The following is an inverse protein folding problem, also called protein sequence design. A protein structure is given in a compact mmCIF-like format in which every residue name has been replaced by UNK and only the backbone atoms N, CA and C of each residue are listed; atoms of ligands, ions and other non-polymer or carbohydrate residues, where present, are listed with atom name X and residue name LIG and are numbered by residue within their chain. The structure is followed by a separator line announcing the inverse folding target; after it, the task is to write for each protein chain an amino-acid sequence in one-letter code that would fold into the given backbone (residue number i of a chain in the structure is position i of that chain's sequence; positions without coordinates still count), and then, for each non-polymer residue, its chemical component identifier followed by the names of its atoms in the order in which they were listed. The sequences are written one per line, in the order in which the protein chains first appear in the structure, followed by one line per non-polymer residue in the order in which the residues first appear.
data_IF_918453535685
#
_entry.id   IF_918453535685
#
_cell.length_a   1.000
_cell.length_b   1.000
_cell.length_c   1.000
_cell.angle_alpha   90.00
_cell.angle_beta   90.00
_cell.angle_gamma   90.00
#
_symmetry.space_group_name_H-M   'P 1'
#
loop_
_entity.id
_entity.type
_entity.pdbx_description
1 polymer ?
#
# COMPACT_ATOMS: atom_id res chain seq x y z
N UNK A 1 -40.36 -1.41 0.31
CA UNK A 1 -40.40 -0.56 -1.48
C UNK A 1 -39.60 0.44 -1.51
N UNK A 2 -38.92 1.26 -1.21
CA UNK A 2 -37.69 2.03 -1.58
C UNK A 2 -36.33 1.51 -1.43
N UNK A 3 -36.15 0.76 -0.83
CA UNK A 3 -34.84 -0.53 -0.83
C UNK A 3 -34.70 -0.57 -2.47
N UNK A 4 -35.68 -1.55 -2.54
CA UNK A 4 -35.81 -2.30 -4.36
C UNK A 4 -35.81 -1.63 -5.00
N UNK A 5 -36.61 -0.11 -5.19
CA UNK A 5 -36.16 0.95 -6.29
C UNK A 5 -34.37 1.53 -5.88
N UNK A 6 -33.99 1.64 -4.84
CA UNK A 6 -32.69 2.06 -4.97
C UNK A 6 -31.73 0.82 -5.43
N UNK A 7 -31.70 -0.12 -5.09
CA UNK A 7 -30.80 -1.72 -6.08
C UNK A 7 -31.31 -1.50 -7.52
N UNK A 8 -32.65 -1.26 -7.77
CA UNK A 8 -32.69 -1.21 -9.06
C UNK A 8 -32.28 -0.72 -9.90
N UNK A 9 -32.43 0.50 -9.47
CA UNK A 9 -31.96 2.03 -9.72
C UNK A 9 -29.72 1.81 -9.80
N UNK A 10 -29.62 1.28 -8.93
CA UNK A 10 -28.27 1.00 -9.23
C UNK A 10 -27.73 -0.24 -10.17
N UNK A 11 -28.63 -1.00 -10.44
CA UNK A 11 -28.32 -2.37 -11.03
C UNK A 11 -28.54 -2.02 -12.47
N UNK A 12 -29.53 -0.92 -12.78
CA UNK A 12 -29.67 -0.70 -13.78
C UNK A 12 -28.72 0.26 -14.93
N UNK A 13 -28.16 1.05 -13.95
CA UNK A 13 -26.52 1.97 -14.19
C UNK A 13 -25.37 0.96 -14.24
N UNK A 14 -24.91 0.05 -13.40
CA UNK A 14 -23.97 -0.93 -13.10
C UNK A 14 -23.59 -1.57 -14.81
N UNK A 15 -22.17 -1.83 -15.29
CA UNK A 15 -21.92 -2.32 -16.16
C UNK A 15 -21.27 -3.60 -15.51
N UNK A 16 -21.67 -4.65 -15.73
CA UNK A 16 -21.20 -5.69 -15.22
C UNK A 16 -20.74 -6.24 -16.39
N UNK A 17 -19.25 -6.86 -16.13
CA UNK A 17 -18.28 -7.14 -17.02
C UNK A 17 -17.35 -8.25 -16.62
N UNK A 18 -17.06 -9.23 -17.51
CA UNK A 18 -16.42 -10.56 -16.79
C UNK A 18 -14.98 -10.48 -16.35
N UNK A 19 -14.77 -10.70 -14.98
CA UNK A 19 -13.49 -10.86 -14.68
C UNK A 19 -12.23 -11.45 -15.35
N UNK A 20 -11.32 -10.61 -15.86
CA UNK A 20 -10.30 -11.22 -17.01
C UNK A 20 -8.80 -11.47 -15.54
N UNK A 21 -8.93 -12.66 -15.25
CA UNK A 21 -7.97 -12.91 -14.06
C UNK A 21 -6.55 -12.51 -14.47
N UNK A 22 -6.20 -13.42 -15.93
CA UNK A 22 -4.90 -13.16 -16.38
C UNK A 22 -4.19 -11.91 -16.74
N UNK A 23 -5.28 -10.78 -16.98
CA UNK A 23 -4.90 -9.59 -17.25
C UNK A 23 -4.46 -8.68 -15.88
N UNK A 24 -4.81 -8.94 -14.77
CA UNK A 24 -4.44 -8.90 -13.31
C UNK A 24 -2.99 -9.42 -12.82
N UNK A 25 -2.91 -10.68 -13.38
CA UNK A 25 -1.45 -11.73 -13.29
C UNK A 25 -0.59 -11.08 -14.20
N UNK A 26 -0.47 -10.38 -15.74
CA UNK A 26 0.25 -9.91 -16.56
C UNK A 26 0.43 -8.22 -15.46
N UNK A 27 -0.14 -7.62 -15.26
CA UNK A 27 0.35 -6.27 -15.02
C UNK A 27 0.69 -6.75 -13.35
N UNK A 28 0.67 -7.71 -12.59
CA UNK A 28 1.21 -7.67 -11.49
C UNK A 28 2.84 -8.06 -11.83
N UNK A 29 2.53 -8.88 -12.50
CA UNK A 29 3.91 -9.32 -12.98
C UNK A 29 4.72 -7.53 -13.23
N UNK A 30 4.57 -6.97 -14.09
CA UNK A 30 5.04 -6.27 -14.93
C UNK A 30 5.26 -4.74 -13.16
N UNK A 31 4.14 -4.83 -12.77
CA UNK A 31 4.27 -3.80 -11.56
C UNK A 31 5.68 -4.78 -10.25
N UNK A 32 5.77 -5.95 -10.33
CA UNK A 32 7.00 -6.52 -9.86
C UNK A 32 8.10 -6.53 -10.56
N UNK A 33 8.16 -6.25 -11.67
CA UNK A 33 9.10 -5.66 -12.50
C UNK A 33 10.28 -4.79 -12.66
N UNK A 34 8.78 -3.49 -12.20
CA UNK A 34 9.19 -1.96 -12.26
C UNK A 34 10.07 -2.48 -10.48
N UNK A 35 9.54 -3.02 -9.47
CA UNK A 35 9.59 -3.08 -7.85
C UNK A 35 11.23 -3.35 -8.03
N UNK A 36 11.71 -4.50 -8.45
CA UNK A 36 12.91 -5.23 -8.67
C UNK A 36 14.21 -3.82 -9.00
N UNK A 37 13.65 -2.82 -9.57
CA UNK A 37 14.99 -1.88 -9.78
C UNK A 37 15.09 -1.02 -8.82
N UNK A 38 14.33 -0.93 -7.67
CA UNK A 38 14.57 -0.43 -6.37
C UNK A 38 14.95 -0.86 -4.99
N UNK A 39 14.78 -2.24 -4.89
CA UNK A 39 15.22 -3.32 -4.53
C UNK A 39 15.02 -4.49 -4.99
N UNK A 40 16.03 -5.66 -4.79
CA UNK A 40 16.20 -7.08 -4.66
C UNK A 40 14.74 -7.84 -4.26
N UNK A 41 14.65 -9.19 -5.14
CA UNK A 41 13.85 -9.47 -5.10
C UNK A 41 12.89 -10.50 -3.97
N UNK A 42 13.76 -10.74 -3.45
CA UNK A 42 14.25 -11.43 -2.05
C UNK A 42 13.11 -10.23 -0.99
N UNK A 43 13.57 -9.07 -1.47
CA UNK A 43 13.16 -8.25 -0.05
C UNK A 43 11.45 -7.54 -0.49
N UNK A 44 11.07 -8.16 -1.37
CA UNK A 44 9.92 -7.85 -2.09
C UNK A 44 9.10 -9.04 -1.64
N UNK A 45 7.85 -8.71 -1.13
CA UNK A 45 6.72 -9.45 -0.29
C UNK A 45 5.58 -9.19 -0.75
N UNK A 46 4.99 -9.48 -1.89
CA UNK A 46 3.88 -9.86 -2.32
C UNK A 46 2.36 -10.46 -1.48
N UNK A 47 1.70 -9.87 -0.91
CA UNK A 47 0.79 -9.66 0.19
C UNK A 47 -0.69 -10.24 -0.95
N UNK A 48 -0.61 -9.58 -1.90
CA UNK A 48 -2.13 -10.08 -2.73
C UNK A 48 -1.86 -9.61 -4.34
N UNK A 49 -2.92 -9.71 -5.03
CA UNK A 49 -2.63 -8.81 -6.85
C UNK A 49 -2.32 -7.42 -6.73
N UNK A 50 -3.00 -6.77 -5.64
CA UNK A 50 -2.53 -5.42 -5.34
C UNK A 50 -1.82 -4.79 -4.60
N UNK A 51 -1.14 -5.63 -3.80
CA UNK A 51 -0.70 -5.41 -2.33
C UNK A 51 0.76 -6.00 -2.35
N UNK A 52 1.85 -4.96 -2.38
CA UNK A 52 3.43 -5.75 -1.80
C UNK A 52 3.90 -4.64 -1.38
N UNK A 53 4.56 -5.13 -0.41
CA UNK A 53 5.58 -4.68 0.89
C UNK A 53 7.47 -4.97 -0.10
N UNK A 54 8.09 -3.69 0.14
CA UNK A 54 9.32 -3.72 -0.11
C UNK A 54 10.17 -3.19 0.91
N UNK A 55 11.58 -4.27 1.51
CA UNK A 55 12.36 -3.81 2.03
C UNK A 55 13.25 -2.60 1.20
N UNK A 56 13.43 -1.66 1.45
CA UNK A 56 14.14 -0.49 0.77
C UNK A 56 15.34 0.09 1.82
N UNK A 57 15.99 -0.54 2.83
CA UNK A 57 16.48 -0.19 4.04
C UNK A 57 17.90 -0.22 3.26
N UNK A 58 18.30 -1.48 2.51
CA UNK A 58 19.64 -0.99 1.98
C UNK A 58 19.82 -0.22 0.59
N UNK A 59 18.89 0.14 -0.18
CA UNK A 59 19.15 0.49 -1.43
C UNK A 59 18.63 2.10 -1.37
N UNK A 60 18.10 2.61 -0.27
CA UNK A 60 18.17 4.05 0.14
C UNK A 60 19.21 5.03 -0.21
N UNK A 61 20.78 4.24 -0.08
CA UNK A 61 21.80 5.00 -0.25
C UNK A 61 22.41 5.02 -1.58
N UNK A 62 21.91 3.85 -1.77
CA UNK A 62 22.33 4.28 -3.57
C UNK A 62 21.38 4.73 -4.44
N UNK A 63 20.19 5.28 -4.49
CA UNK A 63 18.99 5.70 -5.07
C UNK A 63 19.68 7.73 -4.67
N UNK A 64 19.91 7.97 -3.53
CA UNK A 64 20.15 9.15 -3.40
C UNK A 64 21.14 9.45 -1.94
N UNK A 65 22.39 8.92 -2.24
CA UNK A 65 23.50 9.15 -1.50
C UNK A 65 23.50 10.44 -0.49
N UNK A 66 23.17 11.91 -1.03
CA UNK A 66 23.36 13.29 -1.09
C UNK A 66 22.16 13.55 0.14
N UNK A 67 21.13 12.34 0.12
CA UNK A 67 20.18 13.27 1.62
C UNK A 67 20.46 12.38 2.56
N UNK A 68 20.70 12.62 3.86
CA UNK A 68 21.01 12.19 5.36
C UNK A 68 20.29 11.75 6.16
N UNK A 69 18.43 11.77 5.77
CA UNK A 69 17.43 12.05 6.07
C UNK A 69 16.84 10.35 5.54
N UNK A 70 16.57 9.51 6.25
CA UNK A 70 16.40 8.25 5.47
C UNK A 70 14.90 8.26 5.12
N UNK A 71 13.89 9.49 5.91
CA UNK A 71 12.03 9.13 5.58
C UNK A 71 11.98 10.10 4.21
N UNK A 72 12.85 11.32 4.04
CA UNK A 72 13.34 11.72 3.15
C UNK A 72 13.56 11.38 1.58
N UNK A 73 14.32 10.36 2.01
CA UNK A 73 14.82 9.21 0.67
C UNK A 73 13.87 8.60 0.12
N UNK A 74 13.21 8.13 0.69
CA UNK A 74 11.96 6.90 1.47
C UNK A 74 10.53 7.51 0.54
N UNK A 75 10.38 8.97 0.64
CA UNK A 75 9.53 10.00 0.26
C UNK A 75 9.94 10.50 -1.58
N UNK A 76 11.01 9.99 -2.15
CA UNK A 76 11.78 10.43 -3.20
C UNK A 76 11.55 9.09 -3.60
N UNK A 77 11.88 8.64 -2.91
CA UNK A 77 11.81 6.47 -4.05
C UNK A 77 10.21 6.58 -4.34
N UNK A 78 9.50 6.26 -3.46
CA UNK A 78 8.16 6.32 -3.40
C UNK A 78 7.52 7.31 -3.97
N UNK A 79 8.25 8.34 -4.30
CA UNK A 79 7.37 9.24 -5.65
C UNK A 79 7.86 8.99 -7.23
N UNK A 80 9.25 8.55 -7.00
CA UNK A 80 9.65 7.93 -8.66
C UNK A 80 8.65 6.93 -9.02
N UNK A 81 8.91 5.89 -8.16
CA UNK A 81 7.88 4.23 -8.22
C UNK A 81 6.44 5.05 -9.11
N UNK A 82 6.18 5.84 -8.23
CA UNK A 82 4.63 6.17 -8.60
C UNK A 82 4.90 6.60 -9.99
N UNK A 83 5.67 7.48 -10.38
CA UNK A 83 6.06 8.20 -11.58
C UNK A 83 6.10 6.85 -12.97
N UNK A 84 7.08 6.35 -12.41
CA UNK A 84 7.16 4.96 -13.17
C UNK A 84 6.35 4.37 -13.58
N UNK A 85 5.43 3.88 -12.65
CA UNK A 85 4.35 2.82 -12.30
C UNK A 85 3.17 3.73 -13.74
N UNK A 86 3.23 4.82 -13.62
CA UNK A 86 2.03 5.30 -13.49
C UNK A 86 2.40 5.83 -15.14
N UNK A 87 3.67 6.14 -15.95
CA UNK A 87 4.30 6.31 -17.32
C UNK A 87 4.70 5.02 -18.05
N UNK A 88 4.91 4.01 -17.11
CA UNK A 88 4.45 2.89 -18.06
C UNK A 88 3.37 2.37 -18.57
N UNK A 89 2.90 1.91 -17.40
CA UNK A 89 1.22 1.04 -17.18
C UNK A 89 0.13 2.11 -16.87
N UNK A 90 -0.02 2.87 -16.99
CA UNK A 90 -0.74 3.85 -16.51
C UNK A 90 -1.89 3.78 -15.53
N UNK A 91 -1.06 3.44 -14.61
CA UNK A 91 -1.81 2.93 -13.23
C UNK A 91 -1.34 3.78 -12.20
N UNK A 92 -2.58 4.53 -11.19
CA UNK A 92 -2.51 5.09 -10.52
C UNK A 92 -1.85 4.11 -9.13
N UNK A 93 -1.09 4.48 -8.16
CA UNK A 93 -0.23 3.37 -7.26
C UNK A 93 -0.64 4.54 -6.07
N UNK A 94 -0.65 3.76 -5.13
CA UNK A 94 -1.12 4.28 -3.30
C UNK A 94 0.17 4.04 -2.62
N UNK A 95 1.05 4.62 -2.22
CA UNK A 95 2.34 3.90 -1.22
C UNK A 95 1.99 4.96 0.71
N UNK A 96 2.14 3.82 1.10
CA UNK A 96 2.59 3.77 2.28
C UNK A 96 3.93 3.98 2.92
N UNK A 97 4.33 5.11 3.53
CA UNK A 97 5.36 4.30 4.28
C UNK A 97 5.64 4.32 6.07
N UNK A 98 6.57 3.53 6.60
CA UNK A 98 6.92 3.63 7.88
C UNK A 98 8.18 2.51 8.18
N UNK A 99 8.19 2.53 9.73
CA UNK A 99 9.38 1.90 9.89
C UNK A 99 9.61 0.22 9.97
N UNK A 100 8.07 0.13 9.58
CA UNK A 100 7.91 -1.56 9.30
C UNK A 100 6.37 -1.41 8.91
N UNK A 101 6.61 -2.83 8.03
CA UNK A 101 5.62 -3.08 7.44
C UNK A 101 4.34 -2.85 7.79
N UNK A 102 4.05 -2.87 8.75
CA UNK A 102 2.82 -2.87 9.70
C UNK A 102 2.60 -0.88 9.68
N UNK A 103 3.24 -0.29 10.42
CA UNK A 103 3.19 1.34 9.68
C UNK A 103 3.21 1.52 8.35
N UNK A 104 3.59 1.13 7.70
CA UNK A 104 3.45 1.60 6.18
C UNK A 104 2.17 1.21 5.38
N UNK A 105 1.58 -0.07 5.93
CA UNK A 105 0.12 -0.34 5.69
C UNK A 105 -0.88 0.41 6.44
N UNK A 106 -0.79 0.89 7.83
CA UNK A 106 -1.52 1.90 8.51
C UNK A 106 -0.94 3.26 7.69
N UNK A 107 -0.11 3.62 7.00
CA UNK A 107 -0.11 4.74 6.44
C UNK A 107 -0.68 4.66 5.31
N UNK A 108 -0.53 3.80 4.46
CA UNK A 108 -1.10 3.46 3.02
C UNK A 108 -3.21 3.65 3.52
N UNK A 109 -3.43 2.70 4.25
CA UNK A 109 -5.08 2.49 4.44
C UNK A 109 -5.42 3.52 4.85
N UNK A 110 -5.12 4.64 5.63
CA UNK A 110 -5.70 5.60 6.72
C UNK A 110 -5.23 6.93 6.40
N UNK A 111 -4.42 7.13 6.00
CA UNK A 111 -4.09 8.49 5.19
C UNK A 111 -3.69 8.85 3.58
N UNK A 112 -2.88 8.03 3.33
CA UNK A 112 -2.46 7.85 1.73
C UNK A 112 -3.35 8.24 0.88
N UNK A 113 -4.27 7.14 1.47
CA UNK A 113 -5.44 7.09 0.08
C UNK A 113 -6.21 8.50 0.00
N UNK A 114 -6.06 8.77 1.12
CA UNK A 114 -6.77 10.68 1.76
C UNK A 114 -5.94 11.67 0.95
N UNK A 115 -4.94 11.81 1.13
CA UNK A 115 -3.79 13.00 -0.02
C UNK A 115 -3.45 13.03 -1.04
N UNK A 116 -3.41 14.28 -1.55
CA UNK A 116 -3.60 14.38 -2.94
C UNK A 116 -2.57 13.72 -4.06
N UNK A 117 -1.51 13.40 -3.06
CA UNK A 117 -0.20 12.56 -3.61
C UNK A 117 0.05 11.35 -3.52
N UNK A 118 -1.32 10.50 -2.91
CA UNK A 118 -1.40 9.35 -2.61
C UNK A 118 -0.18 8.72 -1.57
N UNK A 119 0.67 9.29 -1.00
CA UNK A 119 1.48 8.55 -0.11
C UNK A 119 1.53 9.56 1.20
N UNK A 120 1.63 9.00 2.34
CA UNK A 120 1.64 8.79 3.72
C UNK A 120 3.00 8.17 4.36
N UNK A 121 3.74 9.03 5.59
CA UNK A 121 4.39 7.84 6.30
C UNK A 121 3.97 8.47 7.37
N UNK A 122 4.00 7.34 8.19
CA UNK A 122 4.03 6.91 9.81
C UNK A 122 5.19 6.39 10.37
N UNK A 123 6.06 7.42 11.45
CA UNK A 123 7.01 6.82 12.27
C UNK A 123 6.74 6.43 13.74
N UNK A 124 7.89 6.32 13.86
CA UNK A 124 7.36 5.51 15.58
C UNK A 124 7.14 6.38 16.48
N UNK A 125 7.18 7.64 16.52
CA UNK A 125 7.08 8.90 17.07
C UNK A 125 5.54 9.31 17.44
N UNK A 126 5.27 9.00 15.25
CA UNK A 126 3.36 9.62 15.07
C UNK A 126 2.27 8.62 15.87
N UNK A 127 2.43 7.27 16.33
CA UNK A 127 2.25 6.51 16.79
C UNK A 127 1.59 6.71 17.85
N UNK A 128 1.54 7.52 18.99
CA UNK A 128 0.59 8.00 20.04
C UNK A 128 -0.65 9.11 19.37
N UNK A 129 -0.25 9.77 18.12
CA UNK A 129 -0.84 10.59 17.70
C UNK A 129 -2.06 10.54 16.82
N UNK A 130 -1.42 9.36 15.85
CA UNK A 130 -1.83 8.87 14.54
C UNK A 130 -2.71 7.38 14.80
N UNK A 131 -2.14 6.94 15.50
CA UNK A 131 -2.40 5.16 15.28
C UNK A 131 -3.54 5.24 16.35
N UNK A 132 -3.34 6.00 17.92
CA UNK A 132 -4.57 5.13 18.95
C UNK A 132 -5.94 5.88 18.82
N UNK A 133 -5.74 7.41 17.86
CA UNK A 133 -6.92 8.17 17.13
C UNK A 133 -7.86 6.87 16.15
N UNK A 134 -7.49 6.05 15.78
CA UNK A 134 -8.45 5.00 14.37
C UNK A 134 -9.05 4.25 15.56
N UNK A 135 -10.16 4.74 14.87
CA UNK A 135 -11.11 3.75 16.17
C UNK A 135 -11.69 2.22 15.84
N UNK A 136 -11.05 1.81 15.04
CA UNK A 136 -10.44 0.36 14.53
C UNK A 136 -9.60 0.23 13.81
N UNK A 137 -8.80 -0.08 14.20
CA UNK A 137 -7.29 -0.21 14.03
C UNK A 137 -7.45 -1.82 13.74
N UNK A 138 -8.48 -2.73 13.67
CA UNK A 138 -8.48 -4.30 13.28
C UNK A 138 -8.60 -4.18 11.50
N UNK A 139 -9.91 -2.91 10.76
CA UNK A 139 -10.16 -3.38 9.31
C UNK A 139 -8.99 -2.72 8.82
N UNK A 140 -8.11 -2.54 9.22
CA UNK A 140 -6.97 -1.85 8.03
C UNK A 140 -6.26 -3.26 7.75
N UNK A 141 -5.48 -4.03 8.78
CA UNK A 141 -4.86 -5.47 8.22
C UNK A 141 -5.28 -6.37 7.99
N UNK A 142 -6.03 -6.55 7.55
CA UNK A 142 -6.84 -7.53 6.65
C UNK A 142 -6.37 -9.40 6.98
N UNK A 143 -6.08 -9.08 8.51
CA UNK A 143 -5.65 -10.49 9.13
C UNK A 143 -6.92 -10.80 10.27
N UNK A 144 -7.55 -12.15 9.08
CA UNK A 144 -8.18 -13.52 9.33
C UNK A 144 -7.88 -14.31 10.66
N UNK A 145 -6.83 -14.13 11.31
CA UNK A 145 -6.66 -15.43 12.26
C UNK A 145 -5.92 -14.80 13.38
N UNK A 146 -6.14 -15.27 14.45
CA UNK A 146 -5.73 -14.73 15.98
C UNK A 146 -5.30 -16.07 16.61
N UNK A 147 -3.94 -15.96 17.07
CA UNK A 147 -3.45 -17.10 17.92
C UNK A 147 -2.99 -16.17 18.81
N UNK A 148 -3.50 -15.82 19.95
CA UNK A 148 -2.58 -15.52 21.45
C UNK A 148 -3.03 -16.77 22.40
N UNK A 149 -1.27 -16.54 23.36
CA UNK A 149 -1.32 -17.59 24.79
C UNK A 149 -1.05 -16.88 25.81
N UNK A 150 -1.93 -16.41 26.58
CA UNK A 150 -1.79 -15.87 27.86
C UNK A 150 -0.63 -16.21 28.71
N UNK A 151 -0.30 -17.23 28.67
CA UNK A 151 0.56 -17.77 29.99
C UNK A 151 1.86 -17.62 29.75
N UNK A 152 2.35 -16.28 29.95
CA UNK A 152 3.47 -16.25 30.86
C UNK A 152 3.23 -15.69 31.94
N UNK A 153 3.19 -16.09 33.15
CA UNK A 153 3.48 -15.38 34.63
C UNK A 153 4.40 -16.76 34.84
#
# INVERSE_FOLDING_TARGET
MQYVAFIESWAKRTWIVPPQMQLYVDYKIEVTNILTNYTSIDEIHSYSIDESFLDITESLNFFYPEIKNRYEQMNRIALDLQREIRDKLGLYVTVGMGDNPLLAKLAMDNYAKHNDNMRALIRYEDVPNKLWTIPVLLQSLKIKYKVYNPSCS
#
